data_IF_082342991266
#
_entry.id   IF_082342991266
#
_cell.length_a   1.000
_cell.length_b   1.000
_cell.length_c   1.000
_cell.angle_alpha   90.00
_cell.angle_beta   90.00
_cell.angle_gamma   90.00
#
_symmetry.space_group_name_H-M   'P 1'
#
loop_
_entity.id
_entity.type
_entity.pdbx_description
1 polymer ?
#
# COMPACT_ATOMS: atom_id res chain seq x y z
N UNK A 1 22.92 2.72 -25.42
CA UNK A 1 21.99 3.68 -25.05
C UNK A 1 21.42 3.28 -23.98
N UNK A 2 20.87 1.36 -23.84
CA UNK A 2 19.86 1.09 -22.28
C UNK A 2 20.59 1.18 -20.95
N UNK A 3 21.76 0.99 -20.75
CA UNK A 3 22.86 1.55 -19.65
C UNK A 3 22.71 2.56 -18.93
N UNK A 4 23.20 3.20 -20.23
CA UNK A 4 22.66 5.55 -18.96
C UNK A 4 21.70 5.46 -18.79
N UNK A 5 20.39 4.81 -19.38
CA UNK A 5 18.89 5.04 -19.24
C UNK A 5 18.85 4.36 -17.99
N UNK A 6 19.10 3.17 -17.41
CA UNK A 6 18.91 2.12 -16.12
C UNK A 6 19.94 3.30 -15.32
N UNK A 7 20.73 3.40 -15.46
CA UNK A 7 21.71 4.38 -14.00
C UNK A 7 20.87 6.00 -13.84
N UNK A 8 20.27 6.25 -14.55
CA UNK A 8 20.24 7.72 -14.66
C UNK A 8 18.71 7.28 -13.78
N UNK A 9 17.73 6.27 -14.20
CA UNK A 9 16.76 6.00 -13.19
C UNK A 9 16.89 5.56 -11.99
N UNK A 10 18.02 4.40 -11.68
CA UNK A 10 18.70 4.47 -10.30
C UNK A 10 19.18 5.45 -9.68
N UNK A 11 19.85 7.03 -9.84
CA UNK A 11 20.13 7.92 -9.35
C UNK A 11 18.97 9.09 -9.27
N UNK A 12 18.14 8.71 -10.40
CA UNK A 12 16.71 9.80 -8.97
C UNK A 12 16.44 9.01 -8.49
N UNK A 13 15.62 7.75 -8.41
CA UNK A 13 15.35 6.86 -7.52
C UNK A 13 16.46 7.07 -5.90
N UNK A 14 17.67 7.48 -5.86
CA UNK A 14 18.65 7.23 -5.10
C UNK A 14 18.26 8.69 -4.40
N UNK A 15 17.98 9.35 -5.35
CA UNK A 15 18.66 10.97 -4.91
C UNK A 15 16.95 11.18 -4.35
N UNK A 16 15.80 10.89 -5.19
CA UNK A 16 14.11 11.20 -4.36
C UNK A 16 14.28 10.37 -2.89
N UNK A 17 15.08 9.19 -2.69
CA UNK A 17 15.14 8.28 -1.09
C UNK A 17 15.96 9.70 0.20
N UNK A 18 16.97 10.32 -0.71
CA UNK A 18 18.07 11.39 0.08
C UNK A 18 16.99 12.38 0.46
N UNK A 19 16.42 12.81 -0.21
CA UNK A 19 15.53 14.13 0.18
C UNK A 19 14.16 13.94 0.58
N UNK A 20 13.55 12.31 1.23
CA UNK A 20 12.93 12.22 1.36
C UNK A 20 13.33 12.08 3.18
N UNK A 21 14.81 11.50 3.51
CA UNK A 21 15.42 11.63 4.73
C UNK A 21 15.99 12.54 5.01
N UNK A 22 16.45 13.85 4.36
CA UNK A 22 16.60 14.96 4.23
C UNK A 22 15.83 16.13 4.93
N UNK A 23 14.42 15.99 4.56
CA UNK A 23 12.78 16.25 4.96
C UNK A 23 12.64 16.35 6.43
N UNK A 24 13.28 14.90 7.26
CA UNK A 24 12.89 14.61 8.50
C UNK A 24 13.35 15.74 9.73
N UNK A 25 14.84 16.29 8.96
CA UNK A 25 15.25 17.55 9.93
C UNK A 25 14.85 18.74 9.15
N UNK A 26 13.74 18.91 8.98
CA UNK A 26 13.11 19.94 8.61
C UNK A 26 11.81 19.83 9.38
N UNK A 27 10.90 18.87 9.61
CA UNK A 27 9.75 18.60 10.11
C UNK A 27 9.30 16.93 9.73
N UNK A 28 8.95 16.06 11.34
CA UNK A 28 8.35 15.36 11.35
C UNK A 28 7.44 14.65 10.26
N UNK A 29 6.11 15.55 10.10
CA UNK A 29 5.40 15.32 9.46
C UNK A 29 5.14 15.39 8.57
N UNK A 30 5.87 16.12 7.76
CA UNK A 30 6.69 16.14 6.05
C UNK A 30 7.67 14.53 6.11
N UNK A 31 8.16 14.64 6.90
CA UNK A 31 9.29 13.40 6.57
C UNK A 31 8.02 12.31 6.45
N UNK A 32 7.25 11.56 7.48
CA UNK A 32 6.31 10.65 7.52
C UNK A 32 5.10 10.80 6.06
N UNK A 33 4.85 11.90 6.00
CA UNK A 33 3.60 11.94 4.94
C UNK A 33 4.51 11.84 3.19
N UNK A 34 5.87 12.48 2.87
CA UNK A 34 6.51 11.87 2.03
C UNK A 34 7.01 10.54 1.68
N UNK A 35 7.64 9.95 3.27
CA UNK A 35 7.55 8.56 3.35
C UNK A 35 6.43 7.69 2.91
N UNK A 36 5.20 7.73 3.37
CA UNK A 36 4.16 7.03 3.31
C UNK A 36 3.61 7.27 1.67
N UNK A 37 3.28 8.06 1.45
CA UNK A 37 3.32 8.65 0.07
C UNK A 37 4.15 7.73 -1.33
N UNK A 38 5.38 7.84 -0.76
CA UNK A 38 6.25 6.93 -1.47
C UNK A 38 6.20 5.64 -1.81
N UNK A 39 6.12 5.23 -0.56
CA UNK A 39 5.85 3.63 -0.35
C UNK A 39 4.51 3.08 -1.15
N UNK A 40 3.22 4.48 -1.19
CA UNK A 40 1.95 4.12 -1.85
C UNK A 40 2.05 3.70 -2.79
N UNK A 41 2.68 5.18 -3.63
CA UNK A 41 2.83 4.88 -4.94
C UNK A 41 4.01 3.92 -5.80
N UNK A 42 4.47 3.25 -4.75
CA UNK A 42 5.33 1.92 -5.17
C UNK A 42 4.47 0.63 -4.96
N UNK A 43 3.28 0.68 -4.26
CA UNK A 43 1.84 -0.35 -3.93
C UNK A 43 1.01 -0.32 -5.42
N UNK A 44 0.80 1.12 -5.55
CA UNK A 44 0.37 1.06 -6.85
C UNK A 44 0.54 0.79 -8.14
N UNK A 45 1.97 1.29 -8.48
CA UNK A 45 2.71 0.63 -9.50
C UNK A 45 2.71 -0.71 -9.14
N UNK A 46 2.75 -1.37 -8.50
CA UNK A 46 3.03 -2.99 -8.84
C UNK A 46 1.73 -3.31 -9.41
N UNK A 47 0.53 -2.80 -8.89
CA UNK A 47 -0.84 -3.17 -8.90
C UNK A 47 -1.03 -3.17 -10.70
N UNK A 48 -0.59 -1.83 -11.38
CA UNK A 48 -0.84 -0.92 -12.52
C UNK A 48 0.25 -2.43 -13.33
N UNK A 49 1.22 -2.72 -13.09
CA UNK A 49 1.82 -3.47 -13.52
C UNK A 49 1.26 -4.78 -13.49
N UNK A 50 0.67 -5.46 -12.35
CA UNK A 50 -0.31 -6.79 -12.61
C UNK A 50 -1.31 -6.51 -13.21
N UNK A 51 -2.06 -5.41 -12.96
CA UNK A 51 -3.22 -5.19 -13.76
C UNK A 51 -3.02 -4.93 -15.43
N UNK A 52 -2.14 -4.43 -15.79
CA UNK A 52 -1.33 -4.19 -17.43
C UNK A 52 -1.49 -6.02 -17.94
N UNK A 53 -0.41 -7.12 -17.09
CA UNK A 53 -0.30 -7.96 -17.44
C UNK A 53 -0.83 -9.13 -17.39
N UNK A 54 -2.24 -8.83 -16.45
CA UNK A 54 -2.60 -9.95 -16.12
C UNK A 54 -2.99 -10.76 -16.46
N UNK A 55 -3.53 -11.07 -18.15
CA UNK A 55 -4.00 -11.79 -19.07
C UNK A 55 -2.34 -12.71 -19.43
N UNK A 56 -1.21 -12.23 -19.53
CA UNK A 56 0.36 -13.32 -19.65
C UNK A 56 0.52 -13.74 -18.14
N UNK A 57 0.18 -13.50 -17.18
CA UNK A 57 0.63 -13.93 -15.55
C UNK A 57 -0.30 -15.34 -15.44
N UNK A 58 0.88 -16.62 -15.72
CA UNK A 58 0.05 -17.44 -15.47
C UNK A 58 0.20 -17.73 -13.48
N UNK A 59 1.75 -17.36 -13.17
CA UNK A 59 1.39 -17.46 -11.54
C UNK A 59 1.06 -16.64 -10.56
N UNK A 60 -0.60 -17.57 -9.98
CA UNK A 60 -1.18 -16.77 -9.06
C UNK A 60 -0.50 -16.08 -7.82
N UNK A 61 0.88 -16.17 -7.41
CA UNK A 61 2.02 -15.29 -6.78
C UNK A 61 0.94 -14.17 -6.82
N UNK A 62 1.51 -13.77 -8.31
CA UNK A 62 1.63 -12.24 -8.75
C UNK A 62 0.55 -11.94 -8.39
N UNK A 63 -0.53 -12.54 -9.16
CA UNK A 63 -1.63 -12.12 -9.09
C UNK A 63 -2.50 -11.22 -7.55
N UNK A 64 -1.78 -12.63 -6.88
CA UNK A 64 -2.19 -11.92 -5.51
C UNK A 64 -1.53 -11.13 -4.58
N UNK A 65 -0.19 -11.01 -5.00
CA UNK A 65 0.64 -9.78 -4.46
C UNK A 65 0.10 -8.63 -5.09
N UNK A 66 0.11 -8.38 -6.97
CA UNK A 66 0.09 -7.07 -7.32
C UNK A 66 -2.07 -6.77 -6.82
N UNK A 67 -2.39 -7.64 -6.75
CA UNK A 67 -3.83 -7.06 -6.22
C UNK A 67 -4.07 -6.65 -4.72
N UNK A 68 -3.28 -7.26 -3.84
CA UNK A 68 -3.00 -6.36 -2.63
C UNK A 68 -2.48 -5.57 -1.95
N UNK A 69 -1.37 -5.15 -2.97
CA UNK A 69 -0.25 -4.11 -3.02
C UNK A 69 -1.81 -2.74 -3.17
N UNK A 70 -2.48 -2.87 -3.99
CA UNK A 70 -3.67 -2.00 -4.08
C UNK A 70 -4.49 -1.32 -3.04
N UNK A 71 -5.01 -2.54 -2.17
CA UNK A 71 -5.87 -2.55 -1.07
C UNK A 71 -4.73 -1.50 -0.11
N UNK A 72 -3.44 -2.21 0.56
CA UNK A 72 -2.67 -2.40 1.28
C UNK A 72 -2.49 -0.71 0.88
N UNK A 73 -1.86 -0.26 -0.09
CA UNK A 73 -1.69 1.51 -0.37
C UNK A 73 -2.83 2.17 -0.31
N UNK A 74 -4.30 1.40 -0.43
CA UNK A 74 -5.63 2.45 0.05
C UNK A 74 -5.44 2.45 1.31
N UNK A 75 -5.40 1.54 2.48
CA UNK A 75 -5.52 1.76 3.66
C UNK A 75 -4.37 2.30 4.17
N UNK A 76 -2.85 2.46 3.59
CA UNK A 76 -2.12 3.17 3.90
C UNK A 76 -2.21 4.65 3.45
N UNK A 77 -2.93 5.09 2.59
CA UNK A 77 -3.63 6.39 2.54
C UNK A 77 -4.01 7.14 3.21
N UNK A 78 -5.03 6.06 4.03
CA UNK A 78 -6.22 6.47 4.50
C UNK A 78 -5.45 6.77 6.44
N UNK A 79 -4.73 5.88 6.61
CA UNK A 79 -3.97 5.45 7.52
C UNK A 79 -2.88 7.25 7.38
N UNK A 80 -2.08 7.86 6.71
CA UNK A 80 -1.26 9.14 6.20
C UNK A 80 -2.74 9.73 6.28
N UNK A 81 -3.70 9.84 5.90
CA UNK A 81 -4.40 11.05 5.94
C UNK A 81 -5.09 11.16 7.44
N UNK A 82 -5.44 10.16 8.24
CA UNK A 82 -5.89 10.19 9.32
C UNK A 82 -4.87 10.42 10.50
N UNK A 83 -3.42 10.82 10.22
CA UNK A 83 -2.08 10.80 11.36
C UNK A 83 -2.33 12.18 11.70
N UNK A 84 -2.24 12.03 12.86
CA UNK A 84 -2.15 13.23 13.92
C UNK A 84 -1.30 14.29 13.28
N UNK A 85 -2.04 15.35 12.70
CA UNK A 85 -1.39 16.78 12.21
C UNK A 85 -1.74 16.95 11.39
N UNK A 86 -2.65 16.24 10.02
CA UNK A 86 -2.87 16.22 9.05
C UNK A 86 -4.23 17.08 8.76
N UNK A 87 -5.07 17.16 10.45
CA UNK A 87 -6.47 17.96 10.54
C UNK A 87 -7.60 17.58 9.67
N UNK A 88 -7.47 16.15 9.06
CA UNK A 88 -8.41 15.90 7.76
C UNK A 88 -9.67 15.18 8.49
N UNK A 89 -9.31 14.00 9.60
CA UNK A 89 -10.58 13.25 10.01
C UNK A 89 -10.39 13.84 12.05
N UNK A 90 -11.33 15.00 11.37
CA UNK A 90 -11.48 15.86 12.85
C UNK A 90 -12.70 14.83 13.49
N UNK A 91 -12.08 14.72 15.00
CA UNK A 91 -13.57 13.65 15.87
C UNK A 91 -13.11 12.22 16.11
N UNK A 92 -12.37 12.15 15.47
CA UNK A 92 -11.25 10.79 15.50
C UNK A 92 -10.04 10.83 16.69
N UNK A 93 -9.88 9.70 17.67
CA UNK A 93 -8.83 9.83 18.26
C UNK A 93 -7.27 9.40 17.25
N UNK A 94 -6.39 9.63 18.62
CA UNK A 94 -4.75 9.04 17.70
C UNK A 94 -5.13 7.72 17.55
N UNK A 95 -5.62 6.57 18.01
CA UNK A 95 -6.22 5.53 17.77
C UNK A 95 -6.41 5.13 16.44
N UNK A 96 -6.95 5.59 15.47
CA UNK A 96 -7.38 5.62 14.13
C UNK A 96 -6.28 5.48 13.29
N UNK A 97 -5.83 6.15 13.24
CA UNK A 97 -4.27 6.04 12.64
C UNK A 97 -3.15 4.86 12.64
N UNK A 98 -3.38 4.03 13.92
CA UNK A 98 -2.25 3.41 14.37
C UNK A 98 -3.36 1.87 14.16
N UNK A 99 -4.29 1.33 14.18
CA UNK A 99 -5.67 0.78 13.77
C UNK A 99 -5.56 0.68 11.87
N UNK A 100 -5.37 1.41 11.23
CA UNK A 100 -5.49 1.62 9.96
C UNK A 100 -3.68 1.24 9.45
N UNK A 101 -2.78 1.49 10.22
CA UNK A 101 -1.39 0.56 9.77
C UNK A 101 -0.87 -0.37 9.99
N UNK A 102 -1.44 -0.57 11.21
CA UNK A 102 -1.95 -2.32 11.86
C UNK A 102 -2.57 -3.25 11.13
N UNK A 103 -3.39 -2.75 10.45
CA UNK A 103 -4.86 -3.29 9.72
C UNK A 103 -3.77 -3.99 8.11
N UNK A 104 -3.07 -2.61 7.98
CA UNK A 104 -2.89 -2.62 6.10
C UNK A 104 -1.13 -3.83 6.80
N UNK A 105 -0.56 -4.13 7.89
CA UNK A 105 0.45 -4.80 8.07
C UNK A 105 -0.01 -6.05 7.88
N UNK A 106 -0.49 -6.63 8.28
CA UNK A 106 -1.67 -7.87 8.81
C UNK A 106 -2.26 -8.11 7.45
N UNK A 107 -2.68 -7.19 6.23
CA UNK A 107 -3.22 -7.84 5.23
C UNK A 107 -1.91 -8.06 4.37
N UNK A 108 -0.83 -7.13 4.32
CA UNK A 108 0.00 -7.36 3.53
C UNK A 108 1.02 -8.60 4.19
N UNK A 109 1.41 -8.72 5.04
CA UNK A 109 1.99 -10.32 5.48
C UNK A 109 0.85 -11.56 5.22
N UNK A 110 -0.67 -11.32 5.29
CA UNK A 110 -1.36 -12.40 5.46
C UNK A 110 -1.03 -12.30 3.30
N UNK A 111 -1.60 -11.52 3.22
CA UNK A 111 -1.14 -11.70 1.46
C UNK A 111 0.25 -12.27 1.50
N UNK A 112 1.15 -11.84 1.54
CA UNK A 112 2.52 -12.78 1.32
C UNK A 112 2.15 -14.11 1.26
N UNK A 113 1.96 -14.47 2.74
CA UNK A 113 2.04 -16.02 3.14
C UNK A 113 0.75 -16.82 2.10
N UNK A 114 -0.68 -16.07 2.07
CA UNK A 114 -1.62 -16.87 1.18
C UNK A 114 -1.04 -17.23 -0.98
N UNK A 115 -0.53 -15.84 -0.90
CA UNK A 115 0.34 -15.54 -2.25
C UNK A 115 1.09 -17.24 -2.36
N UNK A 116 2.08 -17.39 -1.76
CA UNK A 116 2.80 -18.41 -1.82
C UNK A 116 2.28 -19.88 -2.18
N UNK A 117 0.99 -19.77 -1.85
CA UNK A 117 -0.15 -21.59 -2.08
C UNK A 117 -0.33 -21.11 -3.13
N UNK A 118 -0.28 -20.48 -4.66
CA UNK A 118 -0.80 -20.00 -5.66
C UNK A 118 0.60 -19.63 -6.28
N UNK A 119 1.65 -20.47 -6.37
CA UNK A 119 2.94 -19.94 -7.20
C UNK A 119 2.68 -20.83 -8.32
N UNK A 120 2.18 -21.91 -8.67
CA UNK A 120 1.91 -23.44 -9.40
C UNK A 120 0.53 -22.74 -9.98
N UNK A 121 -0.52 -22.21 -9.82
CA UNK A 121 -1.69 -21.85 -10.08
C UNK A 121 -2.25 -20.67 -10.80
N UNK A 122 -3.34 -20.68 -11.39
CA UNK A 122 -3.79 -19.85 -12.56
C UNK A 122 -4.70 -19.03 -11.47
N UNK A 123 -4.91 -17.81 -11.58
CA UNK A 123 -5.69 -17.19 -11.06
C UNK A 123 -6.39 -16.50 -11.58
N UNK A 124 -7.82 -16.17 -11.13
CA UNK A 124 -8.77 -15.19 -12.29
C UNK A 124 -8.55 -14.01 -11.15
N UNK A 125 -8.14 -13.33 -12.30
CA UNK A 125 -7.73 -11.89 -11.21
C UNK A 125 -9.04 -11.21 -10.92
N UNK A 126 -10.53 -11.04 -11.61
CA UNK A 126 -11.40 -10.42 -10.68
C UNK A 126 -12.16 -11.49 -9.53
N UNK A 127 -11.90 -12.47 -9.70
CA UNK A 127 -12.03 -13.39 -7.99
C UNK A 127 -11.14 -12.49 -6.74
N UNK A 128 -9.49 -13.00 -7.37
CA UNK A 128 -8.76 -12.60 -6.21
C UNK A 128 -9.20 -10.73 -6.18
N UNK A 129 -9.63 -9.89 -6.81
CA UNK A 129 -9.95 -8.84 -6.66
C UNK A 129 -11.00 -8.27 -5.74
N UNK A 130 -12.41 -9.25 -6.06
CA UNK A 130 -13.25 -9.31 -5.12
C UNK A 130 -13.41 -9.24 -4.10
N UNK A 131 -12.48 -10.66 -3.80
CA UNK A 131 -11.64 -11.08 -2.02
C UNK A 131 -11.21 -10.20 -1.35
N UNK A 132 -10.13 -9.16 -2.15
CA UNK A 132 -9.50 -8.31 -1.44
C UNK A 132 -10.20 -7.01 -1.09
N UNK A 133 -11.31 -6.65 -2.26
CA UNK A 133 -12.25 -5.50 -2.19
C UNK A 133 -13.10 -5.77 -0.58
N UNK A 134 -13.51 -7.21 -0.05
CA UNK A 134 -14.28 -7.63 0.26
C UNK A 134 -13.97 -7.28 2.04
N UNK A 135 -12.40 -8.19 1.65
CA UNK A 135 -11.69 -7.87 3.08
C UNK A 135 -11.09 -6.30 3.35
N UNK A 136 -11.25 -5.62 2.72
CA UNK A 136 -10.85 -3.97 3.37
C UNK A 136 -11.80 -3.54 3.16
N UNK A 137 -12.86 -3.44 2.49
CA UNK A 137 -14.28 -3.02 3.06
C UNK A 137 -14.69 -3.48 4.52
N UNK A 138 -14.15 -4.90 5.15
CA UNK A 138 -14.82 -5.15 6.33
C UNK A 138 -13.98 -4.41 7.54
N UNK A 139 -12.25 -4.37 6.99
CA UNK A 139 -11.32 -4.04 7.53
C UNK A 139 -12.15 -2.21 7.87
N UNK A 140 -12.33 -1.36 7.03
CA UNK A 140 -12.60 0.01 7.07
C UNK A 140 -13.87 0.25 7.46
N UNK A 141 -14.94 -1.03 7.75
CA UNK A 141 -15.97 -1.33 8.48
C UNK A 141 -16.07 -1.22 9.92
N UNK A 142 -14.94 -2.27 10.51
CA UNK A 142 -14.75 -2.51 11.74
C UNK A 142 -13.99 -1.54 12.58
N UNK A 143 -13.30 -1.13 11.86
CA UNK A 143 -12.30 0.34 12.47
C UNK A 143 -13.38 1.47 12.62
N UNK A 144 -14.39 2.19 11.15
CA UNK A 144 -15.08 3.43 11.78
C UNK A 144 -15.65 2.73 12.35
N UNK A 145 -16.72 1.70 12.50
CA UNK A 145 -17.73 1.53 13.42
C UNK A 145 -16.98 1.03 14.84
N UNK A 146 -16.18 0.63 15.32
CA UNK A 146 -15.91 0.74 16.48
C UNK A 146 -15.07 1.85 17.12
N UNK A 147 -13.91 3.00 16.34
CA UNK A 147 -14.16 4.30 16.74
C UNK A 147 -15.18 5.19 16.90
N UNK A 148 -16.23 4.82 16.39
CA UNK A 148 -17.62 5.78 16.63
C UNK A 148 -18.10 5.80 18.09
N UNK A 149 -18.02 4.50 17.87
CA UNK A 149 -18.67 3.87 19.74
C UNK A 149 -17.94 4.05 20.79
N UNK A 150 -16.64 4.19 20.81
CA UNK A 150 -15.44 4.29 21.51
C UNK A 150 -15.42 5.61 22.22
#
# INVERSE_FOLDING_TARGET
MHLKNAFSGVSLFLASLVLVVLSSFYNYLLFHTLAEFYSILIAWLMFVITYTLRDKIDNGYLIVIGISYLFVGVIDLIHTLAYKGMNIFTGFDANLPTQLWIAARYLESIAFLVAFFFVDRKLKFPLVFSVFLSITAGIFASIFFAEKFS
#
